data_IF_710197474335
#
_entry.id   IF_710197474335
#
_cell.length_a   1.000
_cell.length_b   1.000
_cell.length_c   1.000
_cell.angle_alpha   90.00
_cell.angle_beta   90.00
_cell.angle_gamma   90.00
#
_symmetry.space_group_name_H-M   'P 1'
#
loop_
_entity.id
_entity.type
_entity.pdbx_description
1 polymer ?
#
# COMPACT_ATOMS: atom_id res chain seq x y z
N UNK A 1 -8.16 13.68 -13.13
CA UNK A 1 -6.74 13.82 -12.74
C UNK A 1 -6.32 11.86 -11.78
N UNK A 2 -6.96 12.46 -10.42
CA UNK A 2 -6.92 11.62 -9.25
C UNK A 2 -7.56 9.74 -9.71
N UNK A 3 -8.32 9.66 -10.69
CA UNK A 3 -8.51 8.39 -11.42
C UNK A 3 -7.88 7.66 -12.11
N UNK A 4 -7.13 8.93 -13.25
CA UNK A 4 -6.21 7.87 -14.14
C UNK A 4 -4.93 7.50 -13.26
N UNK A 5 -4.62 8.54 -12.09
CA UNK A 5 -3.26 7.67 -11.52
C UNK A 5 -3.43 6.29 -10.39
N UNK A 6 -4.64 6.51 -10.19
CA UNK A 6 -5.15 5.29 -8.93
C UNK A 6 -5.27 4.22 -10.17
N UNK A 7 -5.30 4.03 -11.46
CA UNK A 7 -5.58 3.01 -12.28
C UNK A 7 -4.22 2.61 -12.79
N UNK A 8 -3.48 3.84 -12.96
CA UNK A 8 -1.78 3.31 -13.40
C UNK A 8 -1.37 2.54 -12.35
N UNK A 9 -1.44 3.18 -11.06
CA UNK A 9 -0.66 1.99 -9.81
C UNK A 9 -1.36 0.71 -9.78
N UNK A 10 -2.94 0.76 -10.14
CA UNK A 10 -3.69 -0.53 -9.91
C UNK A 10 -2.97 -1.46 -11.49
N UNK A 11 -2.67 -1.11 -12.34
CA UNK A 11 -2.59 -1.96 -13.71
C UNK A 11 -0.93 -2.26 -13.35
N UNK A 12 0.13 -1.57 -12.90
CA UNK A 12 1.50 -1.75 -12.33
C UNK A 12 1.25 -2.79 -11.34
N UNK A 13 0.70 -2.80 -10.21
CA UNK A 13 -0.07 -3.55 -8.74
C UNK A 13 0.18 -5.15 -9.47
N UNK A 14 -0.85 -5.14 -10.52
CA UNK A 14 -1.30 -6.53 -11.05
C UNK A 14 -0.12 -7.81 -11.88
N UNK A 15 0.49 -6.27 -13.10
CA UNK A 15 1.60 -7.06 -13.79
C UNK A 15 3.02 -7.13 -12.72
N UNK A 16 3.66 -6.29 -12.04
CA UNK A 16 4.71 -6.44 -11.18
C UNK A 16 4.10 -7.54 -9.63
N UNK A 17 3.43 -7.36 -8.72
CA UNK A 17 3.21 -7.91 -7.38
C UNK A 17 2.36 -8.91 -7.74
N UNK A 18 1.09 -9.03 -8.44
CA UNK A 18 0.17 -9.60 -7.90
C UNK A 18 0.02 -11.28 -8.18
N UNK A 19 1.14 -11.55 -8.99
CA UNK A 19 1.73 -12.81 -9.44
C UNK A 19 2.26 -13.48 -8.19
N UNK A 20 3.03 -12.67 -7.03
CA UNK A 20 3.54 -13.03 -6.62
C UNK A 20 2.82 -12.49 -4.63
N UNK A 21 2.42 -11.73 -4.70
CA UNK A 21 1.70 -11.42 -3.96
C UNK A 21 -0.27 -10.44 -3.91
N UNK A 22 -0.87 -11.80 -4.16
CA UNK A 22 -1.94 -11.68 -4.51
C UNK A 22 -2.80 -10.98 -3.18
N UNK A 23 -2.82 -9.49 -2.58
CA UNK A 23 -3.29 -9.55 -1.36
C UNK A 23 -5.12 -8.43 -2.17
N UNK A 24 -5.20 -7.86 -3.57
CA UNK A 24 -6.31 -7.81 -4.01
C UNK A 24 -7.09 -8.67 -4.73
N UNK A 25 -8.29 -7.97 -4.43
CA UNK A 25 -8.87 -9.00 -5.64
C UNK A 25 -8.45 -9.18 -7.54
N UNK A 26 -8.97 -10.50 -8.01
CA UNK A 26 -8.81 -10.33 -9.63
C UNK A 26 -9.37 -8.82 -10.10
N UNK A 27 -8.63 -8.63 -11.19
CA UNK A 27 -9.00 -6.90 -12.01
C UNK A 27 -10.60 -7.20 -12.35
N UNK A 28 -10.84 -6.13 -12.74
CA UNK A 28 -11.92 -6.02 -12.71
C UNK A 28 -12.25 -5.23 -14.37
N UNK A 29 -11.18 -4.67 -14.41
CA UNK A 29 -10.90 -3.30 -16.04
C UNK A 29 -9.74 -4.52 -16.49
N UNK A 30 -10.29 -4.06 -18.24
CA UNK A 30 -8.65 -4.27 -18.60
C UNK A 30 -7.87 -3.41 -18.27
N UNK A 31 -6.59 -4.37 -19.12
CA UNK A 31 -5.20 -3.69 -19.08
C UNK A 31 -4.90 -2.53 -19.38
N UNK A 32 -4.96 -1.70 -18.88
CA UNK A 32 -4.65 -0.07 -19.58
C UNK A 32 -3.40 -0.20 -20.49
N UNK A 33 -3.14 0.27 -21.41
CA UNK A 33 -1.72 0.58 -22.15
C UNK A 33 -0.82 1.11 -21.28
N UNK A 34 0.16 1.07 -20.29
CA UNK A 34 1.53 1.53 -19.80
C UNK A 34 1.59 2.76 -20.85
N UNK A 35 1.23 3.39 -20.24
CA UNK A 35 1.86 5.51 -20.29
C UNK A 35 3.34 5.98 -19.00
N UNK A 36 4.00 6.02 -19.85
CA UNK A 36 5.46 6.23 -19.16
C UNK A 36 4.79 7.79 -18.16
N UNK A 37 5.19 7.98 -17.15
CA UNK A 37 4.83 8.96 -16.12
C UNK A 37 6.02 9.80 -17.19
N UNK A 38 5.63 10.87 -17.58
CA UNK A 38 6.86 12.06 -17.99
C UNK A 38 7.77 12.62 -16.95
N UNK A 39 8.46 12.34 -16.56
CA UNK A 39 9.74 12.61 -15.55
C UNK A 39 10.20 13.91 -16.09
N UNK A 40 9.42 15.03 -16.62
CA UNK A 40 10.21 16.29 -16.61
C UNK A 40 11.49 16.22 -15.35
N UNK A 41 12.14 15.95 -16.03
CA UNK A 41 14.06 15.42 -15.36
C UNK A 41 13.89 16.38 -14.15
N UNK A 42 13.42 16.61 -12.61
CA UNK A 42 14.15 16.97 -11.56
C UNK A 42 15.15 16.10 -11.07
N UNK A 43 16.14 16.14 -11.93
CA UNK A 43 17.66 15.61 -10.78
C UNK A 43 17.67 16.42 -9.60
N UNK A 44 17.84 15.59 -8.71
CA UNK A 44 18.07 15.45 -7.47
C UNK A 44 19.50 15.90 -7.53
N UNK A 45 19.85 17.46 -7.22
CA UNK A 45 21.64 17.62 -7.52
C UNK A 45 22.03 17.53 -5.95
N UNK A 46 21.17 17.57 -4.92
CA UNK A 46 21.71 17.43 -3.81
C UNK A 46 21.13 16.15 -2.73
N UNK A 47 21.96 15.68 -1.94
CA UNK A 47 21.60 14.51 -1.41
C UNK A 47 20.55 14.80 0.17
N UNK A 48 20.72 16.34 0.29
CA UNK A 48 19.67 17.12 1.38
C UNK A 48 18.78 17.63 0.90
N UNK A 49 17.76 17.44 -0.16
CA UNK A 49 16.70 17.72 -0.94
C UNK A 49 15.84 16.40 -0.54
N UNK A 50 14.72 16.82 -0.05
CA UNK A 50 13.00 15.86 0.10
C UNK A 50 13.18 15.74 -1.81
N UNK A 51 12.91 14.30 -2.22
CA UNK A 51 12.57 14.31 -3.80
C UNK A 51 11.04 14.93 -4.15
N UNK A 52 11.25 16.13 -4.74
CA UNK A 52 9.62 16.42 -5.19
C UNK A 52 9.27 15.10 -6.02
N UNK A 53 7.90 14.92 -5.26
CA UNK A 53 7.08 13.99 -6.16
C UNK A 53 5.95 14.07 -6.92
N UNK A 54 6.40 14.30 -7.64
CA UNK A 54 5.16 14.14 -9.10
C UNK A 54 3.81 13.75 -9.22
N UNK A 55 3.99 12.32 -8.28
CA UNK A 55 2.90 11.57 -8.13
C UNK A 55 2.59 11.51 -6.62
N UNK A 56 1.41 11.82 -6.31
CA UNK A 56 1.14 11.71 -4.40
C UNK A 56 0.32 10.73 -4.31
N UNK A 57 0.03 9.59 -4.21
CA UNK A 57 -1.07 8.66 -3.39
C UNK A 57 -1.90 9.09 -2.78
N UNK A 58 -2.74 8.89 -2.04
CA UNK A 58 -4.16 9.54 -1.13
C UNK A 58 -4.09 8.04 -0.43
N UNK A 59 -4.12 7.11 -0.70
CA UNK A 59 -4.01 5.66 0.72
C UNK A 59 -2.86 5.24 1.13
N UNK A 60 -2.58 4.48 1.97
CA UNK A 60 -1.69 3.83 2.52
C UNK A 60 -1.52 2.74 1.36
N UNK A 61 -2.48 1.95 1.32
CA UNK A 61 -2.05 0.96 0.26
C UNK A 61 -1.45 1.16 -0.80
N UNK A 62 -1.81 2.69 -1.43
CA UNK A 62 -1.68 2.99 -2.79
C UNK A 62 -0.23 3.73 -2.71
N UNK A 63 0.19 4.54 -1.56
CA UNK A 63 1.85 4.49 -1.22
C UNK A 63 2.53 3.04 -0.83
N UNK A 64 2.29 1.81 -0.17
CA UNK A 64 2.57 0.99 0.22
C UNK A 64 2.93 0.77 -0.91
N UNK A 65 1.99 0.08 -2.41
CA UNK A 65 2.47 -0.22 -4.06
C UNK A 65 3.35 0.53 -4.39
N UNK A 66 3.45 1.94 -4.40
CA UNK A 66 4.44 3.00 -5.21
C UNK A 66 5.75 2.72 -4.96
N UNK A 67 6.06 2.60 -3.15
CA UNK A 67 7.38 2.08 -2.50
C UNK A 67 7.88 1.08 -3.22
N UNK A 68 7.02 -0.40 -3.30
CA UNK A 68 7.58 -1.19 -4.26
C UNK A 68 7.63 -1.50 -5.63
N UNK A 69 7.15 -0.33 -6.21
CA UNK A 69 7.03 0.06 -7.56
C UNK A 69 8.39 0.92 -8.22
N UNK A 70 8.24 1.43 -7.33
CA UNK A 70 9.49 2.73 -7.46
C UNK A 70 11.35 1.93 -7.35
N UNK A 71 10.57 0.81 -7.11
CA UNK A 71 11.89 -0.17 -7.39
C UNK A 71 12.21 -0.82 -8.66
N UNK A 72 11.14 -0.91 -9.63
CA UNK A 72 11.12 -1.24 -10.84
C UNK A 72 11.53 -0.01 -12.00
N UNK A 73 13.02 -0.52 -12.75
CA UNK A 73 13.69 0.44 -13.38
C UNK A 73 12.72 1.10 -14.60
N UNK A 74 12.65 2.38 -14.70
CA UNK A 74 11.70 3.01 -15.67
C UNK A 74 12.11 2.64 -17.21
N UNK A 75 10.85 1.89 -18.37
CA UNK A 75 11.36 1.58 -19.75
C UNK A 75 12.63 2.93 -20.38
N UNK A 76 12.40 4.12 -20.14
CA UNK A 76 13.31 5.15 -21.07
C UNK A 76 14.42 5.15 -19.83
N UNK A 77 15.00 4.74 -18.60
CA UNK A 77 15.80 4.72 -17.76
C UNK A 77 17.20 4.42 -19.64
N UNK A 78 18.28 4.89 -19.42
CA UNK A 78 19.34 4.61 -20.46
C UNK A 78 20.19 3.64 -19.68
N UNK A 79 20.28 4.03 -18.64
CA UNK A 79 21.65 2.98 -17.85
C UNK A 79 20.57 2.81 -16.14
N UNK A 80 19.58 1.84 -16.45
CA UNK A 80 18.78 1.27 -15.41
C UNK A 80 19.84 0.96 -13.97
N UNK A 81 21.00 0.12 -14.43
CA UNK A 81 22.03 -0.33 -13.59
C UNK A 81 23.16 0.79 -12.61
N UNK A 82 22.91 1.75 -13.35
CA UNK A 82 23.74 2.71 -12.44
C UNK A 82 23.81 3.37 -11.33
N UNK A 83 24.94 3.36 -10.76
CA UNK A 83 24.27 3.57 -9.06
C UNK A 83 23.82 5.44 -9.21
N UNK A 84 23.41 6.18 -9.67
CA UNK A 84 22.63 7.24 -9.95
C UNK A 84 21.17 6.66 -9.96
N UNK A 85 20.85 5.79 -10.91
CA UNK A 85 19.67 5.24 -11.07
C UNK A 85 19.23 4.50 -10.34
N UNK A 86 20.11 3.42 -9.27
CA UNK A 86 19.46 2.95 -8.17
C UNK A 86 19.48 3.54 -6.96
N UNK A 87 20.47 4.50 -6.42
CA UNK A 87 20.12 5.33 -5.61
C UNK A 87 18.70 5.94 -5.55
N UNK A 88 18.39 6.95 -6.86
CA UNK A 88 17.46 7.87 -7.33
C UNK A 88 16.08 6.79 -6.52
N UNK A 89 15.81 5.47 -7.38
CA UNK A 89 15.08 4.46 -7.08
C UNK A 89 14.70 3.81 -5.95
N UNK A 90 15.82 3.68 -5.17
CA UNK A 90 15.90 3.55 -3.91
C UNK A 90 15.36 4.80 -2.76
N UNK A 91 15.70 5.63 -3.10
CA UNK A 91 15.52 7.05 -2.12
C UNK A 91 13.98 7.29 -2.41
N UNK A 92 13.14 7.05 -3.54
CA UNK A 92 11.72 7.37 -3.84
C UNK A 92 11.09 6.19 -3.27
N UNK A 93 11.67 5.11 -3.06
CA UNK A 93 11.02 3.61 -2.37
C UNK A 93 10.81 4.01 -1.01
N UNK A 94 11.83 4.74 -0.56
CA UNK A 94 12.10 5.03 0.87
C UNK A 94 11.37 5.83 1.36
N UNK A 95 10.63 6.98 0.85
CA UNK A 95 9.85 8.09 0.68
C UNK A 95 8.33 7.77 0.79
N UNK A 96 8.32 6.63 -0.43
CA UNK A 96 7.28 6.07 -0.30
C UNK A 96 6.70 5.28 0.88
N UNK A 97 7.58 4.12 1.43
CA UNK A 97 7.12 3.78 2.21
C UNK A 97 6.98 4.09 3.47
N UNK A 98 7.86 5.32 4.00
CA UNK A 98 7.62 6.55 5.23
C UNK A 98 6.37 6.93 5.41
N UNK A 99 5.62 7.44 3.99
CA UNK A 99 4.59 8.01 3.68
C UNK A 99 3.34 7.33 4.12
N UNK A 100 3.79 5.75 3.77
CA UNK A 100 2.34 4.79 3.96
C UNK A 100 2.54 4.42 5.02
N UNK A 101 3.38 4.47 6.13
CA UNK A 101 3.43 4.07 7.53
C UNK A 101 2.74 5.48 8.25
N UNK A 102 3.20 6.98 7.87
CA UNK A 102 2.37 7.89 8.57
C UNK A 102 0.81 8.13 8.31
N UNK A 103 0.65 7.45 6.82
CA UNK A 103 -0.58 6.87 6.71
C UNK A 103 -1.52 6.19 6.92
N UNK A 104 -0.97 4.79 7.91
CA UNK A 104 -1.66 4.22 8.45
C UNK A 104 -1.53 4.62 9.74
N UNK A 105 -0.09 5.28 10.51
CA UNK A 105 -0.78 5.60 11.66
C UNK A 105 -1.49 6.99 11.81
N UNK A 106 -1.81 7.90 10.53
CA UNK A 106 -2.78 8.88 11.06
C UNK A 106 -3.98 8.23 10.80
N UNK A 107 -4.54 7.54 10.11
CA UNK A 107 -6.02 6.44 10.01
C UNK A 107 -5.94 5.94 11.45
N UNK A 108 -5.37 5.57 12.40
CA UNK A 108 -5.16 4.67 13.47
C UNK A 108 -5.75 5.36 14.56
N UNK A 109 -4.80 6.82 14.29
CA UNK A 109 -4.97 7.85 15.61
C UNK A 109 -6.58 8.79 15.10
N UNK A 110 -7.03 8.77 14.18
CA UNK A 110 -8.52 9.22 13.75
C UNK A 110 -9.80 8.49 14.15
N UNK A 111 -8.88 7.09 14.51
CA UNK A 111 -10.26 5.90 14.20
C UNK A 111 -9.95 5.82 16.01
N UNK A 112 -8.89 6.12 17.00
CA UNK A 112 -8.79 6.45 17.98
C UNK A 112 -9.27 7.42 18.93
N UNK A 113 -8.97 9.14 18.17
CA UNK A 113 -9.67 10.10 18.65
C UNK A 113 -10.85 10.56 18.20
N UNK A 114 -11.55 9.90 18.18
CA UNK A 114 -13.43 10.26 17.81
C UNK A 114 -14.03 9.14 19.12
N UNK A 115 -13.47 8.92 20.42
CA UNK A 115 -13.87 8.32 21.44
C UNK A 115 -14.03 9.59 22.44
N UNK A 116 -14.82 10.09 22.71
CA UNK A 116 -15.22 10.95 23.56
C UNK A 116 -15.82 9.80 24.42
N UNK A 117 -15.03 9.71 25.70
CA UNK A 117 -15.48 8.79 26.54
C UNK A 117 -17.04 8.55 26.90
N UNK A 118 -17.60 9.62 26.16
CA UNK A 118 -19.20 9.51 26.65
C UNK A 118 -19.57 8.49 25.36
N UNK A 119 -18.74 7.96 24.35
CA UNK A 119 -19.05 7.68 22.82
C UNK A 119 -18.23 6.27 23.12
N UNK A 120 -17.64 6.06 23.98
CA UNK A 120 -17.01 4.62 24.14
C UNK A 120 -17.75 3.19 24.18
N UNK A 121 -19.11 3.79 24.56
CA UNK A 121 -20.01 2.60 24.06
C UNK A 121 -20.70 2.89 22.90
N UNK A 122 -19.92 3.77 21.92
CA UNK A 122 -20.95 3.71 20.19
C UNK A 122 -20.01 2.50 19.02
N UNK A 123 -20.59 1.79 19.09
CA UNK A 123 -20.05 0.60 17.94
C UNK A 123 -19.96 1.12 16.26
N UNK A 124 -20.13 2.53 16.57
CA UNK A 124 -20.20 3.46 15.13
C UNK A 124 -18.69 4.10 14.87
N UNK A 125 -17.54 3.36 14.29
CA UNK A 125 -16.44 3.51 14.08
C UNK A 125 -16.16 4.67 12.69
N UNK A 126 -15.64 6.23 13.17
CA UNK A 126 -15.36 6.92 12.02
C UNK A 126 -15.10 6.53 10.92
N UNK A 127 -16.11 6.51 10.25
CA UNK A 127 -15.68 6.63 8.67
C UNK A 127 -14.67 7.26 7.97
N UNK A 128 -13.51 6.46 7.38
CA UNK A 128 -12.56 7.13 6.62
C UNK A 128 -12.81 7.51 4.87
N UNK A 129 -13.51 8.93 5.19
CA UNK A 129 -13.92 9.28 3.77
C UNK A 129 -12.55 9.32 2.65
N UNK A 130 -12.57 8.62 1.99
CA UNK A 130 -11.45 8.31 0.77
C UNK A 130 -11.97 7.56 -0.04
N UNK A 131 -11.27 7.90 -1.77
CA UNK A 131 -12.11 6.45 -2.72
C UNK A 131 -10.90 5.29 -2.21
N UNK A 132 -11.48 4.41 -2.51
CA UNK A 132 -10.88 2.81 -2.20
C UNK A 132 -9.82 2.84 -3.46
N UNK A 133 -8.93 2.50 -3.20
CA UNK A 133 -8.11 1.95 -4.34
C UNK A 133 -8.37 1.28 -5.18
N UNK A 134 -9.43 0.04 -5.11
CA UNK A 134 -9.65 -0.93 -5.84
C UNK A 134 -11.57 -0.94 -5.22
N UNK A 135 -12.44 -1.22 -6.45
CA UNK A 135 -13.58 -0.85 -6.20
C UNK A 135 -14.18 -2.01 -5.61
N UNK A 136 -13.61 -3.39 -5.34
CA UNK A 136 -14.01 -4.72 -4.67
C UNK A 136 -13.24 -4.99 -3.31
N UNK A 137 -12.97 -3.39 -2.95
CA UNK A 137 -11.88 -3.86 -1.72
C UNK A 137 -11.67 -2.37 -1.15
N UNK A 138 -13.06 -2.20 0.36
CA UNK A 138 -12.97 -1.57 1.34
C UNK A 138 -12.19 -0.81 1.87
N UNK A 139 -12.51 0.46 2.04
CA UNK A 139 -10.99 1.11 2.67
C UNK A 139 -10.88 0.75 4.14
N UNK A 140 -11.26 0.48 4.94
CA UNK A 140 -11.07 -0.16 5.92
C UNK A 140 -10.04 -1.45 5.99
N UNK A 141 -9.93 -2.06 4.38
CA UNK A 141 -9.08 -2.74 4.63
C UNK A 141 -7.56 -2.16 3.91
N UNK A 142 -7.39 -1.31 3.22
CA UNK A 142 -6.40 -0.57 2.99
C UNK A 142 -5.22 -0.22 4.11
N UNK A 143 -5.73 -0.23 5.18
CA UNK A 143 -4.30 -0.08 5.94
C UNK A 143 -3.83 -1.26 6.57
N UNK A 144 -4.10 -2.40 6.56
CA UNK A 144 -4.17 -3.93 6.48
C UNK A 144 -3.01 -4.26 5.57
N UNK A 145 -3.47 -3.95 4.24
CA UNK A 145 -2.88 -4.36 3.18
C UNK A 145 -1.77 -3.46 2.96
N UNK A 146 -1.57 -2.38 3.13
CA UNK A 146 -0.60 -1.55 3.30
C UNK A 146 0.64 -2.11 3.92
N UNK A 147 0.53 -2.40 5.35
CA UNK A 147 1.15 -3.18 6.56
C UNK A 147 1.88 -4.66 6.11
N UNK A 148 1.11 -5.72 5.43
CA UNK A 148 1.77 -6.65 4.43
C UNK A 148 2.15 -6.12 3.46
N UNK A 149 2.28 -5.17 2.41
CA UNK A 149 3.07 -4.73 1.52
C UNK A 149 4.41 -4.25 2.13
N UNK A 150 4.49 -3.35 3.17
CA UNK A 150 5.55 -3.09 3.69
C UNK A 150 6.09 -4.04 4.90
N UNK A 151 5.65 -5.18 5.05
CA UNK A 151 6.41 -6.20 5.78
C UNK A 151 6.97 -6.86 4.78
N UNK A 152 6.81 -6.94 3.66
CA UNK A 152 7.85 -7.21 2.36
C UNK A 152 8.48 -6.26 1.96
N UNK A 153 8.39 -5.25 1.70
CA UNK A 153 9.54 -4.28 1.74
C UNK A 153 10.28 -3.91 2.61
N UNK A 154 10.55 -4.33 3.89
CA UNK A 154 11.23 -4.29 4.65
C UNK A 154 12.28 -5.82 4.78
N UNK A 155 11.73 -6.73 4.60
CA UNK A 155 12.13 -7.72 4.26
C UNK A 155 12.94 -7.72 2.86
N UNK A 156 12.64 -7.43 2.16
CA UNK A 156 13.06 -7.49 0.38
C UNK A 156 14.62 -6.56 0.24
N UNK A 157 14.12 -4.95 0.47
CA UNK A 157 14.82 -4.26 0.46
C UNK A 157 15.94 -3.32 1.59
N UNK A 158 15.26 -4.46 2.91
CA UNK A 158 16.09 -3.31 4.13
C UNK A 158 16.61 -4.61 4.58
N UNK A 159 16.02 -5.88 4.44
CA UNK A 159 17.11 -7.30 5.09
C UNK A 159 16.41 -6.62 6.58
N UNK A 160 15.36 -6.20 6.93
CA UNK A 160 15.11 -6.28 8.43
C UNK A 160 13.88 -6.96 8.53
N UNK A 161 14.17 -8.18 9.07
CA UNK A 161 13.26 -9.08 9.73
C UNK A 161 12.33 -8.86 11.08
N UNK A 162 13.16 -7.75 11.39
CA UNK A 162 12.41 -7.03 13.30
C UNK A 162 11.24 -6.74 12.34
N UNK A 163 11.51 -5.76 11.51
CA UNK A 163 10.69 -4.89 11.08
C UNK A 163 9.70 -5.54 10.55
N UNK A 164 9.77 -6.39 9.54
CA UNK A 164 9.15 -7.50 8.77
C UNK A 164 7.90 -7.94 9.61
N UNK A 165 8.41 -8.57 10.77
CA UNK A 165 7.60 -9.23 11.93
C UNK A 165 6.77 -8.44 12.21
N UNK A 166 7.24 -7.19 12.57
CA UNK A 166 6.57 -6.17 13.32
C UNK A 166 5.93 -5.86 12.62
N UNK A 167 5.40 -5.28 11.43
CA UNK A 167 4.32 -4.99 10.15
C UNK A 167 3.54 -5.87 10.04
N UNK A 168 4.30 -7.39 10.05
CA UNK A 168 2.80 -8.53 9.72
C UNK A 168 2.16 -8.35 10.89
N UNK A 169 2.58 -7.99 12.20
CA UNK A 169 1.93 -8.03 13.76
C UNK A 169 0.94 -7.59 13.55
N UNK A 170 1.52 -6.24 13.18
CA UNK A 170 0.45 -5.01 13.43
C UNK A 170 -0.62 -5.12 12.10
N UNK A 171 -0.77 -6.03 10.90
CA UNK A 171 -1.62 -6.36 10.40
C UNK A 171 -2.59 -7.37 10.79
N UNK A 172 -2.10 -8.27 11.62
CA UNK A 172 -2.50 -9.77 12.18
C UNK A 172 -3.82 -9.13 13.15
N UNK A 173 -2.83 -8.02 14.22
CA UNK A 173 -3.74 -7.56 15.14
C UNK A 173 -5.34 -6.72 14.75
N UNK A 174 -4.94 -5.58 13.27
CA UNK A 174 -5.94 -5.37 13.03
C UNK A 174 -6.88 -6.28 12.47
N UNK A 175 -6.27 -7.29 11.59
CA UNK A 175 -7.63 -8.61 10.77
C UNK A 175 -8.42 -9.64 11.95
N UNK A 176 -7.73 -9.09 13.73
CA UNK A 176 -8.09 -9.89 14.13
C UNK A 176 -9.61 -8.95 14.82
N UNK A 177 -9.16 -7.66 14.84
CA UNK A 177 -10.22 -6.50 15.53
C UNK A 177 -11.16 -5.85 14.18
N UNK A 178 -11.06 -6.77 13.15
CA UNK A 178 -12.21 -6.56 12.12
C UNK A 178 -12.68 -8.11 12.25
N UNK A 179 -12.50 -9.05 12.74
CA UNK A 179 -12.82 -10.27 12.86
C UNK A 179 -12.73 -11.44 11.65
N UNK A 180 -12.18 -10.90 10.77
CA UNK A 180 -11.74 -11.31 9.20
C UNK A 180 -11.18 -12.76 9.37
N UNK A 181 -10.92 -13.89 10.50
CA UNK A 181 -11.12 -15.32 11.61
C UNK A 181 -12.01 -15.87 11.47
N UNK A 182 -13.63 -14.99 11.28
CA UNK A 182 -14.46 -15.62 11.42
C UNK A 182 -15.28 -15.24 10.03
N UNK A 183 -14.85 -14.95 8.90
CA UNK A 183 -15.52 -15.33 7.59
C UNK A 183 -16.38 -16.06 6.90
N UNK A 184 -16.15 -17.64 7.55
CA UNK A 184 -16.53 -18.48 6.72
C UNK A 184 -17.02 -18.72 6.24
N UNK A 185 -18.58 -18.85 5.60
CA UNK A 185 -18.89 -18.90 4.26
C UNK A 185 -19.47 -17.39 3.70
N UNK A 186 -19.05 -16.32 4.50
CA UNK A 186 -19.63 -15.26 4.01
C UNK A 186 -19.59 -14.60 2.68
N UNK A 187 -21.18 -14.22 2.13
CA UNK A 187 -21.16 -13.66 1.09
C UNK A 187 -21.61 -12.42 0.77
N UNK A 188 -21.02 -11.67 0.05
CA UNK A 188 -20.65 -9.88 0.21
C UNK A 188 -20.44 -9.20 -0.76
N UNK A 189 -20.36 -8.06 -1.55
CA UNK A 189 -19.42 -7.66 -1.93
C UNK A 189 -18.01 -7.51 -1.97
N UNK A 190 -17.62 -7.65 -0.46
CA UNK A 190 -15.96 -7.54 -0.04
C UNK A 190 -15.84 -8.81 0.27
N UNK A 191 -16.23 -9.36 0.06
CA UNK A 191 -16.03 -11.25 1.02
C UNK A 191 -14.76 -11.52 0.61
N UNK A 192 -14.64 -11.53 -1.09
CA UNK A 192 -13.62 -12.34 -1.46
C UNK A 192 -12.27 -11.42 -1.43
N UNK A 193 -12.40 -9.69 -1.17
CA UNK A 193 -10.86 -9.11 -0.17
C UNK A 193 -11.20 -9.38 1.29
N UNK A 194 -12.08 -9.64 1.59
CA UNK A 194 -11.72 -10.03 3.40
C UNK A 194 -11.03 -11.78 3.76
N UNK A 195 -11.47 -12.00 2.41
CA UNK A 195 -10.99 -13.62 2.84
C UNK A 195 -9.33 -13.49 2.29
N UNK A 196 -8.97 -13.04 1.12
CA UNK A 196 -7.88 -12.53 0.76
C UNK A 196 -6.91 -12.19 2.05
N UNK A 197 -7.31 -10.69 2.66
CA UNK A 197 -6.40 -9.87 3.66
C UNK A 197 -6.15 -11.32 4.61
N UNK A 198 -7.52 -11.89 5.21
CA UNK A 198 -6.88 -13.06 6.43
C UNK A 198 -5.73 -13.87 5.75
N UNK A 199 -6.16 -14.59 4.65
CA UNK A 199 -5.27 -15.57 4.51
C UNK A 199 -3.92 -15.01 4.10
N UNK A 200 -3.64 -14.21 3.41
CA UNK A 200 -2.18 -12.87 3.12
C UNK A 200 -2.05 -12.97 4.67
N UNK A 201 -2.65 -12.10 5.47
CA UNK A 201 -1.58 -11.83 6.87
C UNK A 201 -1.21 -13.16 7.74
N UNK A 202 -2.49 -14.29 7.74
CA UNK A 202 -1.84 -15.28 7.78
C UNK A 202 -0.63 -15.93 7.50
N UNK A 203 -0.80 -15.76 6.53
CA UNK A 203 0.86 -16.34 5.75
C UNK A 203 2.51 -15.43 5.46
N UNK A 204 1.92 -14.19 5.93
CA UNK A 204 3.09 -13.20 5.88
C UNK A 204 3.47 -13.63 7.49
N UNK A 205 2.31 -13.70 8.40
CA UNK A 205 2.98 -13.61 9.78
C UNK A 205 3.79 -15.07 10.36
N UNK A 206 3.75 -16.28 9.72
CA UNK A 206 4.53 -17.57 9.79
C UNK A 206 6.07 -17.11 8.90
#
# INVERSE_FOLDING_TARGET
MADADIQYSLNAYYVFIHSYFPILPPRVTAQLPDRPLNYAGTCINSPSEEPTLTYRPRSPLSLAIAAILSLVPHPNDPEPSSANSLFQRRTYSHVFARMAINSVEADSELQSSSIDPSQALSVERPLINRQPLHPQTPVELENLLALLILSVYEYTQRGNFMKMRYRAGQALSMALDMSLHTLGEEQGEFAEARRRAWWMTVWSYR
#
